data_IF_167624571862
#
_entry.id   IF_167624571862
#
_cell.length_a   1.000
_cell.length_b   1.000
_cell.length_c   1.000
_cell.angle_alpha   90.00
_cell.angle_beta   90.00
_cell.angle_gamma   90.00
#
_symmetry.space_group_name_H-M   'P 1'
#
loop_
_entity.id
_entity.type
_entity.pdbx_description
1 polymer ?
#
# COMPACT_ATOMS: atom_id res chain seq x y z
N UNK A 1 -14.49 -35.74 -42.65
CA UNK A 1 -13.86 -35.97 -41.05
C UNK A 1 -12.64 -35.63 -40.79
N UNK A 2 -11.96 -35.04 -41.87
CA UNK A 2 -10.41 -34.41 -41.63
C UNK A 2 -10.88 -32.83 -41.57
N UNK A 3 -11.96 -32.55 -42.36
CA UNK A 3 -11.87 -30.86 -42.13
C UNK A 3 -12.49 -30.48 -40.65
N UNK A 4 -13.26 -31.36 -40.09
CA UNK A 4 -13.55 -31.72 -38.23
C UNK A 4 -12.43 -31.96 -37.50
N UNK A 5 -11.70 -32.67 -37.77
CA UNK A 5 -10.35 -33.00 -37.29
C UNK A 5 -9.27 -31.75 -37.20
N UNK A 6 -8.83 -31.17 -38.49
CA UNK A 6 -8.53 -30.21 -38.38
C UNK A 6 -8.71 -28.69 -37.60
N UNK A 7 -10.20 -28.63 -37.76
CA UNK A 7 -10.80 -26.82 -36.66
C UNK A 7 -10.62 -27.66 -35.58
N UNK A 8 -10.81 -28.88 -34.88
CA UNK A 8 -10.26 -28.87 -33.48
C UNK A 8 -9.26 -28.91 -33.16
N UNK A 9 -8.28 -28.98 -34.37
CA UNK A 9 -6.66 -29.29 -33.98
C UNK A 9 -6.37 -27.44 -33.99
N UNK A 10 -6.96 -27.07 -34.81
CA UNK A 10 -6.66 -25.46 -34.80
C UNK A 10 -7.00 -24.92 -33.57
N UNK A 11 -8.12 -24.82 -33.40
CA UNK A 11 -9.12 -24.26 -32.16
C UNK A 11 -8.33 -25.21 -31.28
N UNK A 12 -7.89 -25.83 -30.67
CA UNK A 12 -6.92 -25.92 -29.51
C UNK A 12 -5.78 -25.69 -29.43
N UNK A 13 -4.74 -25.37 -30.43
CA UNK A 13 -3.50 -24.82 -30.60
C UNK A 13 -3.83 -23.10 -30.30
N UNK A 14 -5.25 -22.88 -31.12
CA UNK A 14 -5.10 -21.25 -30.59
C UNK A 14 -5.41 -20.80 -28.70
N UNK A 15 -6.53 -22.13 -28.35
CA UNK A 15 -6.66 -21.40 -27.33
C UNK A 15 -5.65 -22.33 -26.14
N UNK A 16 -4.79 -23.11 -26.41
CA UNK A 16 -3.21 -22.96 -25.99
C UNK A 16 -2.71 -22.11 -25.91
N UNK A 17 -2.41 -21.34 -26.82
CA UNK A 17 -1.20 -20.01 -26.87
C UNK A 17 -2.03 -19.35 -26.26
N UNK A 18 -3.39 -18.54 -26.06
CA UNK A 18 -3.85 -17.47 -25.31
C UNK A 18 -3.50 -17.56 -23.98
N UNK A 19 -4.15 -19.61 -23.55
CA UNK A 19 -3.64 -19.52 -22.51
C UNK A 19 -2.53 -19.15 -21.57
N UNK A 20 -1.25 -19.37 -22.84
CA UNK A 20 0.33 -19.50 -22.24
C UNK A 20 0.57 -18.14 -22.38
N UNK A 21 -0.29 -17.20 -23.28
CA UNK A 21 -0.09 -15.70 -23.14
C UNK A 21 -0.57 -14.92 -21.89
N UNK A 22 -1.29 -15.56 -21.47
CA UNK A 22 -2.67 -15.27 -20.34
C UNK A 22 -1.42 -15.54 -18.93
N UNK A 23 -0.96 -16.59 -18.98
CA UNK A 23 0.15 -17.17 -17.75
C UNK A 23 1.34 -16.18 -17.91
N UNK A 24 1.86 -16.10 -19.04
CA UNK A 24 3.10 -15.09 -19.46
C UNK A 24 2.87 -14.17 -18.72
N UNK A 25 1.70 -13.31 -19.09
CA UNK A 25 1.22 -11.88 -18.52
C UNK A 25 1.58 -11.72 -16.90
N UNK A 26 1.14 -12.75 -16.20
CA UNK A 26 1.53 -12.92 -14.82
C UNK A 26 3.03 -12.72 -14.11
N UNK A 27 3.24 -13.13 -15.38
CA UNK A 27 5.28 -13.06 -14.94
C UNK A 27 5.85 -12.30 -16.05
N UNK A 28 4.96 -11.15 -16.55
CA UNK A 28 5.75 -10.22 -17.39
C UNK A 28 6.45 -11.05 -18.03
N UNK A 29 6.09 -11.80 -18.77
CA UNK A 29 6.60 -12.54 -19.95
C UNK A 29 5.65 -12.00 -21.07
N UNK A 30 6.03 -10.91 -21.52
CA UNK A 30 4.84 -10.55 -22.88
C UNK A 30 5.68 -9.99 -23.97
N UNK A 31 5.29 -10.80 -24.71
CA UNK A 31 5.78 -9.93 -26.46
C UNK A 31 5.78 -8.60 -26.51
N UNK A 32 6.65 -7.70 -26.82
CA UNK A 32 6.73 -6.18 -27.14
C UNK A 32 5.36 -5.86 -28.26
N UNK A 33 5.21 -6.81 -29.25
CA UNK A 33 4.66 -6.47 -30.56
C UNK A 33 3.24 -6.53 -30.42
N UNK A 34 3.18 -7.75 -29.29
CA UNK A 34 1.42 -7.62 -28.80
C UNK A 34 0.84 -6.64 -27.74
N UNK A 35 1.78 -5.75 -27.51
CA UNK A 35 1.40 -4.90 -25.91
C UNK A 35 2.26 -3.45 -26.53
N UNK A 36 2.36 -3.32 -27.19
CA UNK A 36 2.67 -1.33 -28.25
C UNK A 36 1.43 -1.61 -28.83
N UNK A 37 0.88 -0.07 -28.02
CA UNK A 37 -0.83 0.59 -28.43
C UNK A 37 -0.17 1.96 -28.73
N UNK A 38 -0.72 2.75 -29.89
CA UNK A 38 -0.43 3.58 -30.21
C UNK A 38 -1.29 4.69 -29.30
N UNK A 39 -2.88 4.28 -28.82
CA UNK A 39 -3.74 4.85 -28.51
C UNK A 39 -4.28 4.47 -26.91
N UNK A 40 -4.44 5.09 -26.00
CA UNK A 40 -4.23 4.34 -24.17
C UNK A 40 -5.79 3.69 -24.91
N UNK A 41 -6.75 3.99 -25.44
CA UNK A 41 -7.94 3.30 -25.65
C UNK A 41 -7.99 1.49 -26.16
N UNK A 42 -6.90 1.49 -26.63
CA UNK A 42 -6.95 0.41 -27.67
C UNK A 42 -6.22 -0.78 -26.27
N UNK A 43 -5.44 -0.16 -25.24
CA UNK A 43 -4.68 -1.01 -24.14
C UNK A 43 -5.86 -1.78 -23.93
N UNK A 44 -6.06 -3.59 -23.59
CA UNK A 44 -6.87 -4.41 -23.19
C UNK A 44 -6.59 -4.00 -21.92
N UNK A 45 -7.74 -4.40 -21.21
CA UNK A 45 -8.36 -4.78 -19.57
C UNK A 45 -7.42 -5.73 -19.09
N UNK A 46 -6.12 -6.07 -19.04
CA UNK A 46 -5.09 -6.65 -18.86
C UNK A 46 -5.73 -7.16 -17.13
N UNK A 47 -5.99 -6.37 -16.57
CA UNK A 47 -6.85 -6.17 -15.07
C UNK A 47 -7.82 -7.60 -15.02
N UNK A 48 -8.74 -7.60 -15.66
CA UNK A 48 -9.98 -8.09 -15.85
C UNK A 48 -9.03 -9.73 -16.60
N UNK A 49 -8.75 -9.73 -17.82
CA UNK A 49 -8.02 -10.75 -17.90
C UNK A 49 -7.08 -11.68 -17.07
N UNK A 50 -6.47 -11.28 -16.36
CA UNK A 50 -5.84 -11.67 -14.90
C UNK A 50 -6.05 -12.37 -14.20
N UNK A 51 -7.68 -11.99 -13.89
CA UNK A 51 -8.18 -13.03 -12.77
C UNK A 51 -8.49 -14.11 -12.90
N UNK A 52 -8.69 -15.12 -14.29
CA UNK A 52 -9.27 -16.67 -14.15
C UNK A 52 -7.60 -17.32 -13.49
N UNK A 53 -6.65 -16.59 -14.47
CA UNK A 53 -5.24 -17.10 -13.83
C UNK A 53 -4.91 -17.43 -12.15
N UNK A 54 -5.09 -16.00 -11.61
CA UNK A 54 -4.82 -15.94 -10.21
C UNK A 54 -5.62 -16.25 -9.62
N UNK A 55 -7.19 -16.84 -9.59
CA UNK A 55 -7.79 -18.10 -9.18
C UNK A 55 -7.37 -19.10 -9.10
N UNK A 56 -7.36 -19.62 -10.76
CA UNK A 56 -6.51 -20.91 -10.87
C UNK A 56 -5.43 -21.26 -9.75
N UNK A 57 -4.56 -20.45 -9.36
CA UNK A 57 -3.12 -20.30 -8.88
C UNK A 57 -3.75 -20.16 -7.50
N UNK A 58 -4.11 -19.74 -6.96
CA UNK A 58 -4.66 -19.75 -5.53
C UNK A 58 -5.50 -20.87 -5.01
N UNK A 59 -6.14 -21.83 -5.88
CA UNK A 59 -7.12 -23.01 -6.14
C UNK A 59 -5.78 -23.83 -5.83
N UNK A 60 -5.09 -24.02 -6.84
CA UNK A 60 -3.58 -24.86 -7.01
C UNK A 60 -2.85 -24.97 -5.64
N UNK A 61 -2.27 -23.57 -4.97
CA UNK A 61 -1.78 -23.29 -4.33
C UNK A 61 -2.46 -24.10 -2.57
N UNK A 62 -4.25 -23.92 -3.02
CA UNK A 62 -4.69 -24.69 -1.43
C UNK A 62 -4.29 -26.10 -2.02
N UNK A 63 -4.48 -26.65 -2.64
CA UNK A 63 -4.41 -28.04 -3.07
C UNK A 63 -3.25 -28.83 -2.83
N UNK A 64 -2.03 -28.01 -3.13
CA UNK A 64 -0.37 -28.11 -2.99
C UNK A 64 -0.48 -28.07 -1.06
N UNK A 65 -1.18 -27.23 -1.04
CA UNK A 65 -0.91 -27.26 0.43
C UNK A 65 -1.17 -28.27 1.68
N UNK A 66 -2.67 -28.14 1.16
CA UNK A 66 -3.30 -29.23 1.40
C UNK A 66 -2.85 -30.94 1.23
N UNK A 67 -2.24 -30.85 0.14
CA UNK A 67 -1.12 -32.61 -0.34
C UNK A 67 0.05 -32.55 0.60
N UNK A 68 0.46 -31.50 1.09
CA UNK A 68 2.08 -31.21 1.75
C UNK A 68 1.26 -31.52 3.58
N UNK A 69 0.04 -31.81 3.85
CA UNK A 69 -0.30 -32.08 4.86
C UNK A 69 -0.30 -30.40 5.98
N UNK A 70 0.16 -29.52 5.07
CA UNK A 70 -0.21 -27.81 5.84
C UNK A 70 -1.57 -27.32 5.79
N UNK A 71 -1.58 -27.11 7.11
CA UNK A 71 -2.59 -26.24 7.23
C UNK A 71 -3.52 -24.93 5.68
N UNK A 72 -4.44 -25.41 5.57
CA UNK A 72 -4.76 -24.27 4.35
C UNK A 72 -5.09 -23.18 4.63
N UNK A 73 -5.09 -21.91 3.11
CA UNK A 73 -5.32 -20.75 2.93
C UNK A 73 -6.59 -20.14 3.91
N UNK A 74 -6.00 -19.41 5.00
CA UNK A 74 -7.05 -18.56 5.58
C UNK A 74 -7.98 -17.70 5.01
N UNK A 75 -9.17 -17.49 5.18
CA UNK A 75 -9.99 -16.67 4.48
C UNK A 75 -9.82 -15.22 4.82
N UNK A 76 -9.42 -14.58 6.27
CA UNK A 76 -9.12 -13.74 6.33
C UNK A 76 -7.90 -13.07 5.63
N UNK A 77 -6.75 -13.85 5.16
CA UNK A 77 -5.26 -13.58 4.51
C UNK A 77 -6.32 -13.64 3.02
N UNK A 78 -7.00 -14.38 2.24
CA UNK A 78 -7.67 -14.58 1.51
C UNK A 78 -8.16 -13.01 0.88
N UNK A 79 -9.22 -12.22 1.71
CA UNK A 79 -9.72 -10.99 1.29
C UNK A 79 -9.11 -10.42 1.86
N UNK A 80 -7.91 -10.11 2.12
CA UNK A 80 -6.65 -8.76 2.54
C UNK A 80 -5.53 -9.34 1.19
N UNK A 81 -5.57 -10.74 0.46
CA UNK A 81 -4.76 -10.50 -0.63
C UNK A 81 -5.08 -10.60 -2.15
N UNK A 82 -6.87 -10.39 -2.07
CA UNK A 82 -7.44 -10.52 -3.17
C UNK A 82 -7.76 -8.69 -3.53
N UNK A 83 -8.10 -8.01 -2.52
CA UNK A 83 -7.97 -6.54 -2.52
C UNK A 83 -6.39 -6.27 -2.97
N UNK A 84 -5.43 -6.56 -2.31
CA UNK A 84 -3.97 -6.10 -2.96
C UNK A 84 -3.81 -5.90 -4.35
N UNK A 85 -4.45 -7.64 -4.71
CA UNK A 85 -4.40 -8.11 -5.73
C UNK A 85 -4.53 -7.02 -7.05
N UNK A 86 -6.04 -6.65 -6.36
CA UNK A 86 -6.68 -5.37 -7.26
C UNK A 86 -5.58 -3.85 -7.30
N UNK A 87 -4.83 -3.75 -6.77
CA UNK A 87 -4.25 -2.35 -6.38
C UNK A 87 -2.78 -3.09 -7.29
N UNK A 88 -2.38 -3.96 -7.10
CA UNK A 88 -1.24 -4.29 -8.20
C UNK A 88 -1.56 -4.02 -9.65
N UNK A 89 -2.24 -4.68 -10.33
CA UNK A 89 -2.62 -4.94 -11.23
C UNK A 89 -3.52 -3.71 -11.83
N UNK A 90 -4.06 -2.55 -11.30
CA UNK A 90 -4.20 -0.71 -11.22
C UNK A 90 -2.88 -0.69 -11.61
N UNK A 91 -2.03 -0.83 -10.52
CA UNK A 91 -0.26 0.52 -11.35
C UNK A 91 -0.18 -0.34 -12.52
N UNK A 92 -0.07 -1.72 -13.13
CA UNK A 92 0.19 -1.96 -14.41
C UNK A 92 -0.19 -0.94 -15.54
N UNK A 93 -1.62 -0.51 -15.28
CA UNK A 93 -2.24 0.28 -15.86
C UNK A 93 -1.99 1.90 -15.82
N UNK A 94 -0.88 2.11 -14.88
CA UNK A 94 -0.35 3.61 -14.99
C UNK A 94 1.28 4.05 -15.27
N UNK A 95 1.48 2.78 -15.25
CA UNK A 95 3.23 3.06 -15.76
C UNK A 95 3.60 3.20 -14.53
N UNK A 96 3.10 3.21 -13.16
CA UNK A 96 3.96 3.42 -11.69
C UNK A 96 4.61 2.30 -11.39
N UNK A 97 6.00 2.19 -11.64
CA UNK A 97 6.71 1.14 -10.90
C UNK A 97 6.79 1.56 -9.13
N UNK A 98 5.35 1.60 -8.51
CA UNK A 98 5.54 1.03 -6.90
C UNK A 98 5.44 -0.44 -7.08
N UNK A 99 7.11 -0.19 -6.56
CA UNK A 99 7.79 -1.75 -5.48
C UNK A 99 7.54 -1.55 -4.65
N UNK A 100 5.64 -1.97 -4.09
CA UNK A 100 5.27 -1.98 -2.44
C UNK A 100 5.31 -3.25 -2.79
N UNK A 101 6.48 -3.95 -1.68
CA UNK A 101 6.16 -4.90 -1.34
C UNK A 101 5.13 -5.78 -0.86
N UNK A 102 5.24 -7.01 -1.86
CA UNK A 102 3.88 -8.15 -1.97
C UNK A 102 3.32 -8.47 -0.55
N UNK A 103 2.14 -8.47 0.00
CA UNK A 103 1.62 -9.06 1.15
C UNK A 103 0.87 -10.70 0.77
N UNK A 104 1.95 -11.30 1.38
CA UNK A 104 1.43 -12.72 1.20
C UNK A 104 -0.01 -13.49 2.37
N UNK A 105 -0.51 -14.50 0.97
CA UNK A 105 -1.82 -15.22 1.95
C UNK A 105 -1.76 -16.39 3.15
N UNK A 106 -0.43 -16.18 2.59
CA UNK A 106 -0.18 -16.95 4.25
C UNK A 106 1.56 -16.85 4.95
N UNK A 107 1.40 -16.75 5.69
CA UNK A 107 2.62 -16.11 6.85
C UNK A 107 2.54 -14.61 6.80
N UNK A 108 1.63 -14.16 6.43
CA UNK A 108 1.39 -12.12 6.83
C UNK A 108 2.19 -11.84 8.00
N UNK A 109 1.61 -12.61 8.90
CA UNK A 109 2.01 -12.31 10.32
C UNK A 109 3.64 -12.28 10.51
N UNK A 110 4.13 -13.34 9.80
CA UNK A 110 6.11 -13.66 9.95
C UNK A 110 6.26 -12.06 8.97
N UNK A 111 5.87 -11.95 7.89
CA UNK A 111 6.31 -10.58 6.90
C UNK A 111 5.85 -9.03 8.08
N UNK A 112 5.01 -9.47 8.68
CA UNK A 112 4.48 -7.97 9.65
C UNK A 112 5.28 -7.61 10.46
N UNK A 113 6.40 -9.35 11.17
CA UNK A 113 6.99 -9.21 12.25
C UNK A 113 8.10 -7.78 12.48
N UNK A 114 8.37 -7.60 13.26
CA UNK A 114 10.14 -6.61 12.86
C UNK A 114 11.16 -7.33 13.38
N UNK A 115 12.60 -7.19 12.79
CA UNK A 115 13.39 -7.81 12.67
C UNK A 115 13.96 -9.13 11.43
N UNK A 116 14.23 -10.03 11.65
CA UNK A 116 14.86 -10.44 10.33
C UNK A 116 12.83 -11.14 9.54
N UNK A 117 11.96 -11.79 10.79
CA UNK A 117 10.66 -11.64 10.11
C UNK A 117 10.17 -10.79 8.67
N UNK A 118 10.72 -9.79 8.78
CA UNK A 118 9.89 -8.55 7.90
C UNK A 118 10.68 -8.83 6.15
N UNK A 119 11.37 -9.46 6.14
CA UNK A 119 12.34 -9.86 5.26
C UNK A 119 12.14 -10.72 4.77
N UNK A 120 11.07 -11.59 4.61
CA UNK A 120 11.02 -12.85 3.64
C UNK A 120 9.36 -12.80 3.73
N UNK A 121 8.91 -13.55 2.70
CA UNK A 121 7.40 -13.96 2.36
C UNK A 121 6.87 -12.66 1.34
N UNK A 122 7.96 -12.39 0.18
CA UNK A 122 7.64 -11.45 -0.61
C UNK A 122 6.24 -11.48 -1.50
N UNK A 123 6.91 -12.64 -1.91
CA UNK A 123 5.44 -13.27 -3.04
C UNK A 123 4.30 -12.99 -3.11
N UNK A 124 3.84 -11.67 -2.00
CA UNK A 124 2.25 -11.39 -2.45
C UNK A 124 1.29 -12.69 -2.24
N UNK A 125 0.29 -12.91 -2.96
CA UNK A 125 -1.02 -13.98 -2.46
C UNK A 125 -0.42 -15.47 -2.81
N UNK A 126 0.61 -15.84 -3.64
CA UNK A 126 1.19 -16.92 -3.96
C UNK A 126 2.20 -17.22 -3.20
N UNK A 127 2.26 -18.00 -2.16
CA UNK A 127 4.01 -18.20 -1.28
C UNK A 127 4.86 -19.38 -2.36
N UNK A 128 4.10 -19.75 -3.56
CA UNK A 128 5.29 -20.37 -4.84
C UNK A 128 6.18 -19.56 -5.08
N UNK A 129 5.77 -18.22 -5.47
CA UNK A 129 6.97 -17.32 -5.56
C UNK A 129 7.75 -17.25 -4.56
N UNK A 130 7.54 -17.14 -3.27
CA UNK A 130 8.41 -17.03 -2.03
C UNK A 130 9.42 -18.52 -2.06
N UNK A 131 9.06 -19.54 -2.15
CA UNK A 131 9.81 -20.67 -2.31
C UNK A 131 10.21 -20.75 -4.06
N UNK A 132 9.97 -20.36 -4.77
CA UNK A 132 10.99 -20.62 -6.03
C UNK A 132 11.80 -19.19 -5.87
N UNK A 133 11.77 -17.93 -5.31
CA UNK A 133 12.88 -17.22 -4.99
C UNK A 133 13.56 -17.34 -4.04
N UNK A 134 13.33 -18.23 -3.21
CA UNK A 134 13.76 -18.42 -1.79
C UNK A 134 14.39 -17.35 -0.97
N UNK A 135 13.00 -16.80 -0.58
CA UNK A 135 12.43 -15.58 0.17
C UNK A 135 11.66 -16.46 1.20
N UNK A 136 10.92 -17.96 1.07
CA UNK A 136 9.91 -18.16 2.70
C UNK A 136 10.88 -18.57 3.47
N UNK A 137 9.49 -18.39 4.51
CA UNK A 137 9.98 -18.45 5.82
C UNK A 137 8.85 -19.45 6.32
N UNK A 138 8.77 -20.31 6.94
CA UNK A 138 7.49 -20.85 7.62
C UNK A 138 7.93 -20.08 9.31
N UNK A 139 6.71 -20.06 9.75
CA UNK A 139 6.14 -19.63 10.67
C UNK A 139 6.61 -20.96 11.46
N UNK A 140 7.03 -20.57 12.83
CA UNK A 140 7.84 -21.89 13.49
C UNK A 140 6.82 -21.85 14.85
N UNK A 141 6.34 -23.19 15.45
CA UNK A 141 5.62 -23.49 16.98
C UNK A 141 6.11 -22.34 17.45
N UNK A 142 6.08 -21.48 18.36
CA UNK A 142 6.46 -20.86 19.90
C UNK A 142 6.58 -19.49 18.97
N UNK A 143 7.60 -19.50 18.00
CA UNK A 143 7.54 -17.70 17.42
C UNK A 143 6.85 -16.96 18.06
N UNK A 144 6.92 -15.86 18.98
CA UNK A 144 6.47 -14.96 19.26
C UNK A 144 6.72 -13.70 18.09
N UNK A 145 5.66 -13.41 17.03
CA UNK A 145 5.83 -12.39 15.97
C UNK A 145 5.95 -10.84 16.64
N UNK A 146 6.67 -9.95 17.34
CA UNK A 146 6.60 -8.73 17.33
C UNK A 146 6.13 -7.80 16.16
N UNK A 147 4.99 -7.37 16.17
CA UNK A 147 4.73 -6.04 15.45
C UNK A 147 4.90 -4.79 15.45
N UNK A 148 5.09 -4.11 14.25
CA UNK A 148 5.81 -2.98 14.24
C UNK A 148 7.22 -2.54 13.26
N UNK A 149 7.46 -1.04 13.83
CA UNK A 149 8.67 -0.63 13.34
C UNK A 149 10.13 -1.33 13.75
N UNK A 150 10.72 -1.70 13.20
CA UNK A 150 12.44 -2.00 14.00
C UNK A 150 12.81 -0.63 15.03
N UNK A 151 12.68 0.11 14.97
CA UNK A 151 12.77 1.27 15.85
C UNK A 151 11.42 1.96 16.06
N UNK A 152 10.58 1.72 17.29
CA UNK A 152 9.40 2.48 17.51
C UNK A 152 9.83 4.11 18.08
N UNK A 153 8.99 5.14 17.31
CA UNK A 153 9.20 5.89 18.08
C UNK A 153 7.75 6.27 19.33
N UNK A 154 8.10 6.77 20.20
CA UNK A 154 7.09 6.75 21.63
C UNK A 154 6.47 8.01 21.57
N UNK A 155 6.22 8.73 20.56
CA UNK A 155 5.46 9.21 20.27
C UNK A 155 4.00 9.31 19.36
N UNK A 156 3.25 10.37 20.10
CA UNK A 156 1.76 10.42 19.36
C UNK A 156 1.89 11.59 18.70
N UNK A 157 2.68 12.35 18.34
CA UNK A 157 2.40 13.85 17.91
C UNK A 157 2.81 13.35 15.92
N UNK A 158 2.01 13.69 14.94
CA UNK A 158 2.06 13.60 13.50
C UNK A 158 3.12 13.82 13.65
N UNK A 159 3.12 15.38 13.45
CA UNK A 159 4.43 15.91 13.04
C UNK A 159 6.08 15.49 13.28
N UNK A 160 6.24 15.24 14.65
CA UNK A 160 7.12 14.55 14.95
C UNK A 160 7.51 12.88 14.22
N UNK A 161 6.35 12.07 14.30
CA UNK A 161 6.16 11.07 13.53
C UNK A 161 6.81 11.19 11.90
N UNK A 162 6.08 12.10 11.34
CA UNK A 162 6.39 12.67 9.97
C UNK A 162 8.05 12.92 9.58
N UNK A 163 8.62 13.57 10.73
CA UNK A 163 9.63 14.38 10.25
C UNK A 163 10.87 13.79 11.37
N UNK A 164 11.05 13.16 12.07
CA UNK A 164 12.08 12.42 12.88
C UNK A 164 13.03 11.52 12.24
N UNK A 165 12.32 11.10 10.98
CA UNK A 165 13.64 9.73 9.66
C UNK A 165 14.59 11.42 9.41
N UNK A 166 13.60 12.67 8.96
CA UNK A 166 14.19 13.46 8.01
C UNK A 166 15.40 14.29 8.60
N UNK A 167 14.74 14.17 9.87
CA UNK A 167 15.87 15.19 11.30
C UNK A 167 17.23 13.34 11.14
N UNK A 168 16.90 13.00 11.25
CA UNK A 168 17.87 11.48 11.10
C UNK A 168 19.24 11.34 10.18
N UNK A 169 18.59 11.50 9.15
CA UNK A 169 18.74 11.50 7.86
C UNK A 169 19.94 12.53 7.40
N UNK A 170 19.39 13.98 7.56
CA UNK A 170 20.59 14.99 7.79
C UNK A 170 21.31 15.20 9.06
N UNK A 171 21.39 14.71 9.94
CA UNK A 171 22.49 14.35 11.09
C UNK A 171 23.33 13.59 10.71
N UNK A 172 22.96 12.32 10.10
CA UNK A 172 24.21 11.33 9.70
C UNK A 172 25.04 12.04 8.39
N UNK A 173 23.84 13.06 6.99
CA UNK A 173 24.81 13.70 6.59
C UNK A 173 25.64 14.08 6.43
N UNK A 174 25.46 15.20 7.74
CA UNK A 174 26.38 15.98 8.44
C UNK A 174 27.54 15.59 9.32
N UNK A 175 27.51 13.86 9.56
CA UNK A 175 28.41 13.68 10.30
C UNK A 175 29.35 12.65 8.89
N UNK A 176 29.00 12.82 8.03
CA UNK A 176 30.21 11.71 7.48
C UNK A 176 31.13 13.10 7.08
N UNK A 177 32.57 13.20 6.42
CA UNK A 177 33.19 14.44 5.76
C UNK A 177 32.83 13.93 4.09
N UNK A 178 33.60 12.32 3.64
CA UNK A 178 33.45 12.23 2.14
C UNK A 178 32.19 12.85 1.27
N UNK A 179 32.20 13.51 0.60
CA UNK A 179 30.86 13.88 -0.19
C UNK A 179 30.41 12.91 -0.60
N UNK A 180 30.72 11.97 -1.21
CA UNK A 180 30.03 10.45 -1.63
C UNK A 180 29.21 9.55 -0.63
N UNK A 181 30.15 9.79 0.83
CA UNK A 181 29.17 9.21 1.44
C UNK A 181 27.95 10.09 1.72
N UNK A 182 27.42 11.22 2.01
CA UNK A 182 26.50 11.70 2.27
C UNK A 182 25.80 11.83 1.30
N UNK A 183 26.27 11.69 -0.09
CA UNK A 183 24.82 11.41 -1.01
C UNK A 183 24.47 9.83 -0.66
N UNK A 184 25.01 8.88 -0.82
CA UNK A 184 24.94 8.14 -0.48
C UNK A 184 24.03 7.59 0.80
N UNK A 185 24.35 8.35 1.96
CA UNK A 185 23.41 8.26 2.99
C UNK A 185 21.87 8.49 2.81
N UNK A 186 21.95 9.59 1.56
CA UNK A 186 20.21 10.12 0.96
C UNK A 186 19.89 8.86 0.45
N UNK A 187 20.81 8.71 -0.72
CA UNK A 187 20.19 7.96 -1.77
C UNK A 187 20.22 6.35 -1.49
N UNK A 188 21.02 6.07 -0.82
CA UNK A 188 20.80 4.54 -0.25
C UNK A 188 20.12 4.13 0.93
N UNK A 189 20.07 2.69 1.06
CA UNK A 189 19.22 2.12 1.84
C UNK A 189 19.43 2.64 3.74
N UNK A 190 18.37 2.58 4.53
CA UNK A 190 18.14 2.99 5.39
C UNK A 190 19.59 3.09 6.31
N UNK A 191 19.96 1.61 6.69
CA UNK A 191 21.09 1.19 7.53
C UNK A 191 22.58 1.67 6.36
N UNK A 192 22.81 2.25 5.59
CA UNK A 192 23.61 2.15 4.85
C UNK A 192 24.92 3.00 5.73
N UNK A 193 26.23 2.21 5.51
CA UNK A 193 27.25 3.17 6.16
C UNK A 193 28.36 2.60 5.09
N UNK A 194 29.57 3.81 5.48
CA UNK A 194 30.89 3.35 5.06
C UNK A 194 31.40 2.20 5.19
N UNK A 195 31.88 1.13 4.55
CA UNK A 195 32.49 -0.24 4.52
C UNK A 195 32.02 -1.07 5.23
N UNK A 196 30.51 -1.18 5.13
CA UNK A 196 30.05 -1.92 5.98
C UNK A 196 28.99 -2.76 4.60
N UNK A 197 29.19 -3.69 4.57
CA UNK A 197 28.36 -4.16 3.27
C UNK A 197 27.60 -5.52 3.88
N UNK A 198 26.95 -4.95 4.31
CA UNK A 198 26.16 -6.83 4.94
C UNK A 198 24.61 -6.77 4.04
N UNK A 199 24.61 -7.91 3.80
CA UNK A 199 23.06 -8.42 2.97
C UNK A 199 22.64 -8.05 4.33
N UNK A 200 21.12 -7.63 3.58
CA UNK A 200 19.89 -7.46 5.35
C UNK A 200 19.87 -9.32 5.49
N UNK A 201 20.03 -10.12 5.08
CA UNK A 201 19.55 -11.40 5.71
C UNK A 201 20.64 -12.16 7.00
N UNK A 202 21.49 -11.13 7.00
CA UNK A 202 23.01 -11.41 7.76
C UNK A 202 22.99 -10.31 8.85
N UNK A 203 22.13 -9.16 8.88
CA UNK A 203 22.08 -8.16 10.26
C UNK A 203 21.50 -9.11 11.04
N UNK A 204 22.60 -9.06 12.12
CA UNK A 204 22.38 -9.13 13.48
C UNK A 204 20.41 -8.87 13.91
N UNK A 205 19.54 -9.39 14.51
CA UNK A 205 18.40 -8.78 15.00
C UNK A 205 18.89 -8.12 16.53
N UNK A 206 18.60 -7.18 16.69
CA UNK A 206 18.30 -5.73 17.86
C UNK A 206 17.39 -6.92 18.95
N UNK A 207 18.04 -7.84 20.24
CA UNK A 207 17.36 -8.12 21.12
C UNK A 207 16.24 -7.13 21.84
N UNK A 208 16.11 -6.30 22.01
CA UNK A 208 15.09 -4.95 22.74
C UNK A 208 13.74 -5.41 21.64
N UNK A 209 13.90 -6.02 20.61
CA UNK A 209 12.71 -6.25 19.76
C UNK A 209 12.01 -7.84 20.50
N UNK A 210 12.35 -8.52 20.63
CA UNK A 210 11.34 -9.33 21.65
C UNK A 210 11.09 -9.67 22.83
N UNK A 211 11.60 -8.42 23.37
CA UNK A 211 11.06 -8.40 25.14
C UNK A 211 9.83 -6.94 24.73
N UNK A 212 9.58 -6.54 24.29
CA UNK A 212 8.43 -5.16 23.75
C UNK A 212 7.27 -5.34 24.63
N UNK A 213 6.56 -4.53 25.38
CA UNK A 213 5.56 -4.83 25.62
C UNK A 213 4.34 -4.49 24.90
N UNK A 214 3.40 -5.90 24.82
CA UNK A 214 2.53 -5.44 23.15
C UNK A 214 1.47 -4.18 24.01
N UNK A 215 1.17 -3.03 22.99
CA UNK A 215 0.36 -2.14 23.52
C UNK A 215 -1.05 -2.49 23.19
N UNK A 216 -1.65 -2.77 23.83
CA UNK A 216 -3.46 -3.04 23.87
C UNK A 216 -4.58 -2.19 24.50
N UNK A 217 -5.00 -1.53 24.00
CA UNK A 217 -5.66 -0.71 24.69
C UNK A 217 -7.19 -1.40 24.42
N UNK A 218 -7.65 -1.56 25.77
CA UNK A 218 -9.44 -2.19 25.72
C UNK A 218 -10.37 -0.85 26.20
N UNK A 219 -11.02 -0.24 25.26
CA UNK A 219 -11.55 0.44 24.54
C UNK A 219 -13.19 0.17 26.12
N UNK A 220 -14.17 1.22 26.26
CA UNK A 220 -15.23 0.62 26.75
C UNK A 220 -16.00 0.51 25.63
N UNK A 221 -17.00 0.02 25.59
CA UNK A 221 -18.25 0.02 23.86
C UNK A 221 -18.39 0.70 23.65
N UNK A 222 -19.22 1.84 24.65
CA UNK A 222 -19.43 3.40 24.41
C UNK A 222 -18.39 3.48 23.25
N UNK A 223 -17.46 3.57 23.69
CA UNK A 223 -16.38 4.78 22.99
C UNK A 223 -16.06 3.84 21.23
N UNK A 224 -16.59 2.52 21.28
CA UNK A 224 -16.64 1.87 20.13
C UNK A 224 -17.51 1.66 19.39
N UNK A 225 -18.89 2.29 19.92
CA UNK A 225 -19.97 2.52 19.21
C UNK A 225 -19.99 3.78 18.88
N UNK A 226 -19.34 4.81 19.78
CA UNK A 226 -19.46 6.18 19.02
C UNK A 226 -18.20 6.14 17.94
N UNK A 227 -17.37 5.50 17.40
CA UNK A 227 -16.21 5.62 17.05
C UNK A 227 -16.32 4.99 15.58
N UNK A 228 -17.79 3.79 15.65
CA UNK A 228 -18.22 3.07 14.43
C UNK A 228 -19.24 4.12 13.79
N UNK A 229 -20.28 4.53 15.02
CA UNK A 229 -21.18 5.31 14.06
C UNK A 229 -20.26 6.95 13.79
N UNK A 230 -19.50 7.71 13.88
CA UNK A 230 -18.80 8.17 13.60
C UNK A 230 -18.26 8.29 12.29
N UNK A 231 -17.59 6.92 12.32
CA UNK A 231 -16.89 6.23 10.95
C UNK A 231 -18.04 6.14 9.91
N UNK A 232 -19.00 5.66 10.56
CA UNK A 232 -20.38 5.30 9.29
C UNK A 232 -20.64 6.60 8.68
N UNK A 233 -21.14 7.93 9.10
CA UNK A 233 -21.89 8.90 9.35
C UNK A 233 -20.67 9.38 7.97
N UNK A 234 -19.03 9.83 8.51
CA UNK A 234 -18.27 10.33 7.51
C UNK A 234 -18.22 10.10 6.07
N UNK A 235 -18.08 8.47 6.41
CA UNK A 235 -18.06 7.37 4.95
C UNK A 235 -19.72 7.50 4.42
N UNK A 236 -20.58 7.47 4.94
CA UNK A 236 -22.05 7.83 3.98
C UNK A 236 -21.82 9.40 3.66
N UNK A 237 -21.27 10.32 4.51
CA UNK A 237 -21.16 11.83 3.93
C UNK A 237 -20.20 11.91 2.78
N UNK A 238 -18.83 11.30 2.73
CA UNK A 238 -18.22 11.03 1.74
C UNK A 238 -18.68 10.66 0.23
N UNK A 239 -19.52 9.53 0.61
CA UNK A 239 -19.99 8.58 -0.57
C UNK A 239 -21.13 9.56 -0.87
N UNK A 240 -21.93 10.15 -0.39
CA UNK A 240 -23.01 11.27 -1.19
C UNK A 240 -22.35 11.91 -1.90
N UNK A 241 -21.46 13.00 -0.98
CA UNK A 241 -21.00 14.06 -1.86
C UNK A 241 -20.08 13.43 -2.83
N UNK A 242 -19.87 12.36 -2.96
CA UNK A 242 -18.71 11.76 -4.57
C UNK A 242 -19.91 11.28 -5.29
N UNK A 243 -21.18 10.36 -5.20
CA UNK A 243 -22.34 10.88 -6.06
C UNK A 243 -22.66 11.60 -6.95
N UNK A 244 -22.88 12.84 -5.99
CA UNK A 244 -23.45 14.27 -6.22
C UNK A 244 -22.46 14.88 -7.14
N UNK A 245 -21.30 14.39 -7.61
CA UNK A 245 -20.32 15.25 -8.29
C UNK A 245 -19.97 16.48 -8.06
N UNK A 246 -20.00 16.96 -6.80
CA UNK A 246 -19.99 18.23 -5.83
C UNK A 246 -19.20 18.45 -5.30
N UNK A 247 -18.60 16.82 -4.43
CA UNK A 247 -17.13 16.74 -3.84
C UNK A 247 -16.67 17.95 -3.57
N UNK A 248 -15.78 18.47 -4.71
CA UNK A 248 -14.87 19.21 -4.79
C UNK A 248 -15.09 20.57 -4.34
N UNK A 249 -16.68 21.05 -4.94
CA UNK A 249 -17.32 22.21 -4.23
C UNK A 249 -17.27 22.42 -2.82
N UNK A 250 -17.86 21.28 -2.31
CA UNK A 250 -18.40 21.37 -0.52
C UNK A 250 -16.80 21.46 -0.20
N UNK A 251 -16.10 20.63 -0.38
CA UNK A 251 -14.54 20.51 0.02
C UNK A 251 -13.64 21.54 -0.27
N UNK A 252 -13.88 22.46 -0.86
CA UNK A 252 -13.94 24.46 -0.17
C UNK A 252 -14.77 24.81 0.01
N UNK A 253 -15.93 24.73 0.28
CA UNK A 253 -16.77 25.08 1.47
C UNK A 253 -16.14 24.52 2.92
N UNK A 254 -16.19 23.17 2.79
CA UNK A 254 -15.58 23.52 4.33
C UNK A 254 -14.07 23.64 4.50
N UNK A 255 -13.10 23.97 3.89
CA UNK A 255 -11.92 24.93 4.24
C UNK A 255 -12.65 26.15 4.53
N UNK A 256 -13.24 26.65 3.51
CA UNK A 256 -13.18 28.00 4.03
C UNK A 256 -14.32 28.58 5.69
N UNK A 257 -15.32 27.43 5.54
CA UNK A 257 -15.97 27.62 6.52
C UNK A 257 -14.86 27.34 7.66
N UNK A 258 -14.49 26.14 7.68
CA UNK A 258 -13.48 25.93 8.75
C UNK A 258 -12.23 27.25 9.19
N UNK A 259 -11.93 27.71 7.98
CA UNK A 259 -10.90 29.08 8.29
C UNK A 259 -11.81 30.07 8.85
N UNK A 260 -13.15 30.37 8.08
CA UNK A 260 -13.98 31.17 8.74
C UNK A 260 -14.14 31.41 10.40
N UNK A 261 -14.18 29.66 10.78
CA UNK A 261 -15.08 29.51 11.99
C UNK A 261 -13.89 30.00 13.11
N UNK A 262 -12.80 29.48 12.66
CA UNK A 262 -11.48 29.57 13.50
C UNK A 262 -11.06 31.16 13.51
N UNK A 263 -11.75 32.15 12.71
CA UNK A 263 -11.39 33.54 12.31
C UNK A 263 -11.77 34.16 13.69
N UNK A 264 -13.29 33.39 13.14
CA UNK A 264 -14.39 34.36 14.07
C UNK A 264 -14.02 33.46 16.38
N UNK A 265 -14.20 32.60 16.07
CA UNK A 265 -13.52 32.14 17.57
C UNK A 265 -12.65 32.45 18.27
N UNK A 266 -11.47 32.80 17.47
CA UNK A 266 -10.41 33.51 17.50
C UNK A 266 -10.61 34.98 19.09
N UNK A 267 -11.37 35.57 18.79
CA UNK A 267 -11.78 37.45 19.44
C UNK A 267 -12.24 36.60 20.61
N UNK A 268 -13.45 35.76 20.56
CA UNK A 268 -14.16 35.11 21.80
C UNK A 268 -13.75 34.14 22.92
N UNK A 269 -12.65 33.39 22.72
CA UNK A 269 -12.30 32.76 23.81
C UNK A 269 -10.54 32.72 23.67
N UNK A 270 -9.51 33.56 24.18
CA UNK A 270 -8.22 33.59 24.23
C UNK A 270 -7.64 32.42 24.54
N UNK A 271 -8.32 31.83 25.85
CA UNK A 271 -7.55 30.70 26.56
C UNK A 271 -7.70 29.52 26.02
N UNK A 272 -8.67 29.59 25.36
CA UNK A 272 -9.08 28.13 24.04
C UNK A 272 -8.40 28.00 22.86
N UNK A 273 -7.64 28.97 22.58
CA UNK A 273 -6.86 29.83 21.35
C UNK A 273 -5.51 28.73 21.76
N UNK A 274 -4.84 28.33 22.92
CA UNK A 274 -3.83 27.95 23.17
C UNK A 274 -3.48 26.55 23.00
N UNK A 275 -4.78 25.88 23.22
CA UNK A 275 -5.17 24.36 23.05
C UNK A 275 -5.94 24.14 21.76
N UNK A 276 -7.09 24.57 20.67
CA UNK A 276 -7.33 24.46 19.52
C UNK A 276 -6.67 25.94 18.84
N UNK A 277 -5.68 26.55 18.39
CA UNK A 277 -5.97 27.54 18.01
C UNK A 277 -3.93 28.00 18.31
N UNK A 278 -3.12 26.53 17.96
CA UNK A 278 -1.84 26.54 17.31
C UNK A 278 -2.07 25.89 15.65
N UNK A 279 -3.10 26.62 14.99
CA UNK A 279 -2.54 26.49 13.74
C UNK A 279 -1.70 27.79 13.05
N UNK A 280 -0.52 26.97 13.38
CA UNK A 280 0.81 27.56 12.72
C UNK A 280 0.68 28.33 11.53
N UNK A 281 0.69 29.48 11.27
CA UNK A 281 0.82 30.14 10.03
C UNK A 281 0.87 28.83 8.55
N UNK A 282 1.69 27.68 9.02
CA UNK A 282 1.29 26.53 8.18
C UNK A 282 0.19 25.60 8.51
N UNK A 283 -0.72 25.56 9.53
CA UNK A 283 -1.86 25.01 9.20
C UNK A 283 -2.89 25.72 7.95
N UNK A 284 -3.20 26.72 8.53
CA UNK A 284 -3.26 28.16 8.07
C UNK A 284 -3.49 27.56 6.45
N UNK A 285 -2.02 27.96 5.85
CA UNK A 285 -1.74 27.68 4.67
C UNK A 285 -2.17 26.55 3.88
N UNK A 286 -1.88 25.27 4.72
CA UNK A 286 -2.53 23.80 4.01
C UNK A 286 -3.94 24.25 4.14
N UNK A 287 -4.88 24.51 4.45
CA UNK A 287 -6.05 24.71 4.22
C UNK A 287 -6.55 25.70 3.24
N UNK A 288 -5.89 26.59 2.76
CA UNK A 288 -6.00 27.72 1.75
C UNK A 288 -5.46 26.76 0.63
N UNK A 289 -3.90 26.37 0.52
CA UNK A 289 -3.32 25.66 -0.47
C UNK A 289 -4.84 24.49 -0.54
N UNK A 290 -5.45 23.68 0.14
CA UNK A 290 -6.19 22.61 -0.07
C UNK A 290 -7.43 23.16 -0.68
N UNK A 291 -8.01 24.26 -1.00
CA UNK A 291 -8.95 25.03 -0.75
C UNK A 291 -9.06 25.54 -2.22
N UNK A 292 -8.04 26.47 -2.76
CA UNK A 292 -7.50 26.14 -4.11
C UNK A 292 -7.47 25.73 -5.40
N UNK A 293 -6.52 24.42 -4.08
CA UNK A 293 -6.44 23.11 -5.38
C UNK A 293 -8.23 22.46 -5.42
N UNK A 294 -8.87 22.47 -4.74
CA UNK A 294 -10.30 21.87 -4.93
C UNK A 294 -10.80 22.87 -5.28
N UNK A 295 -10.81 24.20 -5.61
CA UNK A 295 -11.38 25.34 -6.03
C UNK A 295 -10.92 25.06 -7.75
N UNK A 296 -9.38 24.73 -8.20
CA UNK A 296 -9.26 24.69 -9.24
C UNK A 296 -9.50 23.45 -9.76
N UNK A 297 -9.69 22.13 -9.30
CA UNK A 297 -10.52 21.18 -9.35
C UNK A 297 -12.04 21.58 -10.09
N UNK A 298 -13.11 21.80 -9.18
CA UNK A 298 -13.71 22.14 -9.84
C UNK A 298 -13.53 22.97 -10.83
N UNK A 299 -13.20 24.20 -11.23
CA UNK A 299 -13.16 25.02 -12.20
C UNK A 299 -12.69 24.30 -13.92
N UNK A 300 -11.22 23.24 -13.85
CA UNK A 300 -11.04 22.49 -15.16
C UNK A 300 -12.49 21.38 -14.98
N UNK A 301 -13.12 20.94 -14.34
CA UNK A 301 -14.03 20.51 -14.64
C UNK A 301 -14.82 21.05 -15.59
N UNK A 302 -15.80 21.76 -14.92
CA UNK A 302 -16.67 22.30 -15.75
C UNK A 302 -16.21 22.61 -17.07
N UNK A 303 -14.97 22.66 -17.13
CA UNK A 303 -14.20 23.14 -18.92
C UNK A 303 -14.30 22.06 -19.79
N UNK A 304 -13.90 20.45 -18.61
CA UNK A 304 -14.05 19.40 -19.62
C UNK A 304 -15.61 18.74 -20.03
N UNK A 305 -16.56 18.94 -18.90
CA UNK A 305 -18.37 18.86 -19.49
C UNK A 305 -18.73 20.08 -20.21
N UNK A 306 -17.90 20.57 -20.62
CA UNK A 306 -18.35 21.24 -22.24
C UNK A 306 -17.97 21.30 -23.64
N UNK A 307 -16.97 20.83 -23.32
CA UNK A 307 -16.29 20.46 -24.67
C UNK A 307 -16.43 18.63 -25.43
#
# INVERSE_FOLDING_TARGET
>A
MDSLLYNVTVATAEDSTEFLKGVGRMFYVINPQDTLFERPEQVPNFYVQSWPYFFMFMILEHIILKLEGKKGLRLNDQITSAYMARRRILCIRVGVHTLQAGRSAVGPRVHLGSGRDRHVNYGGVLIIWDKLFGTFRPEMKGDRIVYGLIYQQPSFNPLHLQTFYTSYVVQRFKSYDHWFHKMRAVLSRPSWKPGVSIRFKNMQEDPAIHTRPKYNVVLPTWCTIYLLTHYSLVLYGFYQLFLLHSAPLYECLRCMSILVLVRLLTPVAPSLSTTLLALSPTVELLFIVSGLFWLLFVCKRDEISYS
#
